data_IF_641085928215
#
_entry.id   IF_641085928215
#
_cell.length_a   1.000
_cell.length_b   1.000
_cell.length_c   1.000
_cell.angle_alpha   90.00
_cell.angle_beta   90.00
_cell.angle_gamma   90.00
#
_symmetry.space_group_name_H-M   'P 1'
#
loop_
_entity.id
_entity.type
_entity.pdbx_description
1 polymer ?
#
# COMPACT_ATOMS: atom_id res chain seq x y z
N UNK A 1 12.16 19.95 -17.03
CA UNK A 1 10.87 19.65 -16.79
C UNK A 1 10.31 18.41 -17.40
N UNK A 2 9.71 17.59 -16.60
CA UNK A 2 9.11 16.39 -17.45
C UNK A 2 7.70 16.12 -17.76
N UNK A 3 7.25 16.66 -19.21
CA UNK A 3 5.94 16.69 -19.40
C UNK A 3 5.63 15.02 -20.00
N UNK A 4 4.07 15.65 -18.49
CA UNK A 4 3.19 14.51 -18.42
C UNK A 4 1.82 14.67 -19.03
N UNK A 5 1.46 13.91 -19.91
CA UNK A 5 -0.13 13.95 -20.82
C UNK A 5 -0.99 13.18 -20.49
N UNK A 6 -1.89 13.47 -19.34
CA UNK A 6 -2.58 12.61 -18.94
C UNK A 6 -3.80 12.30 -20.26
N UNK A 7 -4.66 11.73 -19.66
CA UNK A 7 -5.75 11.04 -20.18
C UNK A 7 -6.81 12.56 -20.05
N UNK A 8 -8.00 12.08 -20.49
CA UNK A 8 -8.90 13.67 -20.57
C UNK A 8 -9.35 13.81 -19.08
N UNK A 9 -10.21 12.51 -18.84
CA UNK A 9 -11.01 11.76 -17.65
C UNK A 9 -9.87 12.35 -16.35
N UNK A 10 -8.63 12.03 -16.25
CA UNK A 10 -7.27 12.02 -15.54
C UNK A 10 -7.32 13.43 -15.16
N UNK A 11 -7.04 14.51 -16.16
CA UNK A 11 -7.01 15.99 -16.28
C UNK A 11 -8.58 16.24 -15.93
N UNK A 12 -9.72 16.16 -16.30
CA UNK A 12 -10.66 16.55 -15.59
C UNK A 12 -10.94 16.33 -14.35
N UNK A 13 -10.69 15.38 -13.80
CA UNK A 13 -10.24 15.09 -12.34
C UNK A 13 -9.29 15.67 -11.40
N UNK A 14 -8.42 15.67 -12.00
CA UNK A 14 -6.82 16.23 -11.74
C UNK A 14 -7.63 18.23 -11.27
N UNK A 15 -8.31 18.97 -12.46
CA UNK A 15 -8.37 19.99 -12.50
C UNK A 15 -9.55 20.20 -11.37
N UNK A 16 -10.61 19.08 -10.89
CA UNK A 16 -11.46 19.30 -9.88
C UNK A 16 -11.52 18.98 -8.79
N UNK A 17 -10.01 18.47 -8.26
CA UNK A 17 -9.55 17.73 -7.02
C UNK A 17 -8.84 19.46 -6.48
N UNK A 18 -8.11 20.12 -7.25
CA UNK A 18 -7.50 21.53 -7.30
C UNK A 18 -8.51 22.67 -6.82
N UNK A 19 -9.47 22.28 -7.62
CA UNK A 19 -10.83 23.20 -7.39
C UNK A 19 -11.55 23.05 -6.32
N UNK A 20 -12.08 21.94 -6.01
CA UNK A 20 -11.99 21.48 -4.29
C UNK A 20 -11.28 22.30 -3.19
N UNK A 21 -9.85 22.13 -3.55
CA UNK A 21 -8.81 22.63 -2.65
C UNK A 21 -7.96 22.10 -1.78
N UNK A 22 -8.05 20.89 -2.92
CA UNK A 22 -6.85 19.89 -2.39
C UNK A 22 -5.24 20.04 -3.08
N UNK A 23 -5.16 20.91 -3.50
CA UNK A 23 -3.47 20.80 -4.07
C UNK A 23 -3.51 22.53 -4.57
N UNK A 24 -2.90 23.38 -4.94
CA UNK A 24 -2.60 24.89 -5.49
C UNK A 24 -2.70 24.64 -7.15
N UNK A 25 -2.25 23.60 -7.81
CA UNK A 25 -2.58 23.25 -8.85
C UNK A 25 -1.97 21.89 -9.11
N UNK A 26 -2.40 21.55 -10.11
CA UNK A 26 -2.42 20.05 -10.89
C UNK A 26 -1.31 19.53 -11.11
N UNK A 27 0.24 20.06 -11.04
CA UNK A 27 1.58 19.72 -10.84
C UNK A 27 1.54 19.30 -9.11
N UNK A 28 1.06 20.00 -8.22
CA UNK A 28 1.69 19.89 -7.13
C UNK A 28 0.49 18.64 -6.21
N UNK A 29 -0.59 18.82 -7.06
CA UNK A 29 -1.61 17.47 -6.76
C UNK A 29 -0.89 16.25 -7.44
N UNK A 30 -0.40 16.36 -9.03
CA UNK A 30 0.68 14.91 -9.28
C UNK A 30 1.93 14.82 -8.39
N UNK A 31 2.80 15.45 -8.05
CA UNK A 31 4.01 15.35 -7.41
C UNK A 31 3.63 14.68 -5.85
N UNK A 32 2.62 15.46 -5.52
CA UNK A 32 2.37 14.15 -3.94
C UNK A 32 1.73 13.13 -4.13
N UNK A 33 1.18 13.15 -4.72
CA UNK A 33 0.13 11.45 -5.29
C UNK A 33 1.55 10.27 -6.08
N UNK A 34 2.46 10.84 -6.61
CA UNK A 34 4.12 10.17 -6.78
C UNK A 34 4.48 10.10 -5.89
N UNK A 35 4.57 10.64 -5.00
CA UNK A 35 5.67 11.00 -3.29
C UNK A 35 4.99 9.80 -2.97
N UNK A 36 3.56 9.51 -2.67
CA UNK A 36 2.56 8.70 -1.47
C UNK A 36 3.20 7.14 -2.27
N UNK A 37 2.69 7.48 -3.56
CA UNK A 37 3.02 6.36 -4.44
C UNK A 37 4.01 5.13 -4.43
N UNK A 38 5.42 6.23 -4.52
CA UNK A 38 7.01 5.64 -4.24
C UNK A 38 7.24 5.43 -2.43
N UNK A 39 6.31 6.00 -1.62
CA UNK A 39 6.38 5.39 -0.44
C UNK A 39 5.76 4.29 -0.12
N UNK A 40 4.47 4.04 -0.72
CA UNK A 40 3.49 2.96 -0.76
C UNK A 40 4.60 1.69 -1.37
N UNK A 41 4.89 1.92 -2.66
CA UNK A 41 5.55 0.54 -3.19
C UNK A 41 7.03 0.27 -2.67
N UNK A 42 7.83 1.16 -2.02
CA UNK A 42 8.44 1.00 -1.46
C UNK A 42 8.69 -0.02 0.14
N UNK A 43 7.59 0.38 0.74
CA UNK A 43 7.11 -0.55 1.76
C UNK A 43 6.61 -1.80 1.64
N UNK A 44 5.95 -1.70 0.67
CA UNK A 44 5.52 -3.59 0.20
C UNK A 44 6.56 -4.38 -0.77
N UNK A 45 7.35 -3.34 -1.26
CA UNK A 45 8.67 -3.96 -2.16
C UNK A 45 9.54 -4.77 -0.68
N UNK A 46 9.41 -3.63 0.31
CA UNK A 46 10.39 -4.31 1.60
C UNK A 46 10.10 -5.71 2.36
N UNK A 47 8.66 -5.64 2.48
CA UNK A 47 7.62 -6.79 2.57
C UNK A 47 8.21 -8.01 2.33
N UNK A 48 7.88 -7.79 0.67
CA UNK A 48 8.09 -9.04 -0.19
C UNK A 48 9.17 -9.36 -0.35
N UNK A 49 10.49 -8.34 -0.27
CA UNK A 49 11.89 -8.81 -0.23
C UNK A 49 11.95 -9.20 0.96
N UNK A 50 11.63 -8.98 2.45
CA UNK A 50 11.81 -9.64 3.42
C UNK A 50 10.74 -11.46 3.32
N UNK A 51 9.74 -11.86 2.90
CA UNK A 51 9.16 -12.70 2.48
C UNK A 51 10.23 -13.91 1.79
N UNK A 52 10.61 -13.07 0.48
CA UNK A 52 11.36 -13.97 -0.14
C UNK A 52 12.78 -14.63 1.02
N UNK A 53 13.30 -13.48 1.23
CA UNK A 53 14.76 -14.06 2.62
C UNK A 53 14.05 -14.93 3.33
N UNK A 54 12.83 -14.66 4.08
CA UNK A 54 12.26 -15.63 4.69
C UNK A 54 12.28 -16.97 4.48
N UNK A 55 11.48 -17.40 3.11
CA UNK A 55 11.71 -18.23 2.49
C UNK A 55 13.44 -18.94 2.36
N UNK A 56 13.75 -17.99 2.14
CA UNK A 56 15.70 -18.41 1.41
C UNK A 56 16.30 -19.18 2.88
N UNK A 57 15.63 -18.66 4.06
CA UNK A 57 15.95 -19.28 5.52
C UNK A 57 15.38 -20.34 5.73
N UNK A 58 14.39 -20.55 5.18
CA UNK A 58 13.89 -21.74 5.71
C UNK A 58 12.45 -21.66 6.64
N UNK A 59 12.05 -20.26 6.80
CA UNK A 59 11.03 -19.98 7.77
C UNK A 59 9.94 -20.32 6.90
N UNK A 60 9.38 -20.90 5.97
CA UNK A 60 8.45 -20.94 5.33
C UNK A 60 7.32 -22.17 6.11
N UNK A 61 6.31 -21.92 6.42
CA UNK A 61 5.75 -22.38 7.40
C UNK A 61 4.43 -22.87 6.30
N UNK A 62 4.14 -24.29 6.85
CA UNK A 62 2.52 -24.89 5.93
C UNK A 62 1.23 -24.19 5.67
N UNK A 63 0.45 -24.30 4.87
CA UNK A 63 -0.75 -24.19 4.99
C UNK A 63 -1.65 -24.52 6.35
N UNK A 64 -1.69 -25.77 6.92
CA UNK A 64 -2.16 -25.71 7.77
C UNK A 64 -1.97 -25.32 9.19
N UNK A 65 -0.30 -25.65 9.19
CA UNK A 65 0.39 -24.75 10.70
C UNK A 65 -0.20 -23.01 10.83
N UNK A 66 -0.09 -22.71 9.66
CA UNK A 66 -0.98 -21.01 9.49
C UNK A 66 -2.32 -21.10 9.95
N UNK A 67 -2.89 -22.08 9.60
CA UNK A 67 -4.59 -22.17 9.79
C UNK A 67 -4.23 -22.34 11.72
N UNK A 68 -3.91 -23.04 11.69
CA UNK A 68 -3.78 -23.18 13.34
C UNK A 68 -3.64 -22.20 14.38
N UNK A 69 -2.13 -21.53 13.71
CA UNK A 69 -1.56 -20.01 14.44
C UNK A 69 -2.81 -18.98 14.38
N UNK A 70 -3.66 -19.18 13.62
CA UNK A 70 -4.44 -17.78 13.18
C UNK A 70 -5.72 -18.32 13.99
N UNK A 71 -6.19 -19.72 14.00
CA UNK A 71 -7.28 -20.35 14.62
C UNK A 71 -6.94 -20.03 16.66
N UNK A 72 -5.31 -19.81 16.71
CA UNK A 72 -4.77 -19.81 18.23
C UNK A 72 -5.19 -17.95 18.41
N UNK A 73 -5.05 -17.41 17.36
CA UNK A 73 -5.13 -15.72 17.30
C UNK A 73 -6.82 -15.44 18.16
N UNK A 74 -7.38 -16.34 16.96
CA UNK A 74 -8.62 -16.00 17.15
C UNK A 74 -9.10 -16.05 18.39
N UNK A 75 -8.98 -17.20 18.70
CA UNK A 75 -9.88 -17.78 20.07
C UNK A 75 -8.67 -16.83 21.22
N UNK A 76 -7.58 -16.64 21.46
CA UNK A 76 -6.87 -15.49 22.47
C UNK A 76 -7.36 -14.22 22.72
N UNK A 77 -7.83 -13.84 21.47
CA UNK A 77 -8.23 -12.61 20.64
C UNK A 77 -9.82 -12.56 21.39
N UNK A 78 -10.67 -13.14 21.28
CA UNK A 78 -11.78 -13.59 21.53
C UNK A 78 -11.88 -13.98 23.64
N UNK A 79 -11.11 -14.28 23.47
CA UNK A 79 -11.13 -14.52 25.47
C UNK A 79 -10.87 -13.17 26.33
N UNK A 80 -9.71 -12.36 25.41
CA UNK A 80 -9.09 -11.34 25.90
C UNK A 80 -10.32 -10.13 26.24
N UNK A 81 -11.54 -10.00 25.14
CA UNK A 81 -12.69 -9.44 24.79
C UNK A 81 -13.90 -9.67 26.00
N UNK A 82 -13.92 -10.74 26.64
CA UNK A 82 -14.49 -11.19 27.75
C UNK A 82 -14.53 -10.87 28.70
#
# INVERSE_FOLDING_TARGET
MTTITLPKDLEDWARAEVAAGRAADVSGLIAEIVREHRAVYASHKALVEEAYRSVERGEAISEEDFDAEVDGWIAEDRAATK
#
